data_IF_564470092252
#
_entry.id   IF_564470092252
#
_cell.length_a   1.000
_cell.length_b   1.000
_cell.length_c   1.000
_cell.angle_alpha   90.00
_cell.angle_beta   90.00
_cell.angle_gamma   90.00
#
_symmetry.space_group_name_H-M   'P 1'
#
loop_
_entity.id
_entity.type
_entity.pdbx_description
1 polymer ?
#
# COMPACT_ATOMS: atom_id res chain seq x y z
N UNK A 1 -22.25 21.79 -62.66
CA UNK A 1 -22.63 22.36 -61.60
C UNK A 1 -22.02 21.51 -60.20
N UNK A 2 -20.57 21.60 -59.75
CA UNK A 2 -20.35 20.84 -58.99
C UNK A 2 -20.56 20.92 -57.53
N UNK A 3 -21.48 20.13 -56.89
CA UNK A 3 -21.28 19.97 -54.95
C UNK A 3 -19.80 19.34 -54.42
N UNK A 4 -19.29 20.41 -54.11
CA UNK A 4 -18.52 19.33 -52.71
C UNK A 4 -19.17 19.51 -51.69
N UNK A 5 -18.69 18.13 -50.66
CA UNK A 5 -19.26 17.99 -49.57
C UNK A 5 -18.50 18.48 -48.17
N UNK A 6 -18.61 19.26 -47.97
CA UNK A 6 -17.86 20.10 -46.08
C UNK A 6 -17.92 18.90 -45.32
N UNK A 7 -16.24 18.13 -45.09
CA UNK A 7 -15.94 17.42 -44.31
C UNK A 7 -15.69 18.30 -43.09
N UNK A 8 -16.58 18.38 -42.10
CA UNK A 8 -16.61 18.92 -40.79
C UNK A 8 -15.38 18.28 -39.89
N UNK A 9 -14.20 19.30 -39.80
CA UNK A 9 -13.44 18.81 -39.12
C UNK A 9 -13.90 18.74 -37.34
N UNK A 10 -14.10 18.29 -36.47
CA UNK A 10 -14.76 18.09 -35.30
C UNK A 10 -13.28 17.32 -34.41
N UNK A 11 -12.46 18.88 -34.08
CA UNK A 11 -11.73 18.27 -33.02
C UNK A 11 -12.34 17.85 -32.25
N UNK A 12 -12.19 16.48 -31.57
CA UNK A 12 -12.27 16.03 -30.37
C UNK A 12 -10.78 15.68 -30.08
N UNK A 13 -9.97 15.61 -29.02
CA UNK A 13 -8.84 15.32 -28.51
C UNK A 13 -9.02 13.95 -27.85
N UNK A 14 -8.02 12.89 -27.76
CA UNK A 14 -7.94 11.79 -27.10
C UNK A 14 -7.66 12.29 -25.56
N UNK A 15 -8.45 11.96 -24.52
CA UNK A 15 -8.61 12.45 -22.91
C UNK A 15 -7.22 12.49 -22.49
N UNK A 16 -6.91 13.24 -22.05
CA UNK A 16 -5.35 12.91 -20.68
C UNK A 16 -6.49 12.26 -19.79
N UNK A 17 -6.52 11.53 -19.71
CA UNK A 17 -6.64 10.08 -18.41
C UNK A 17 -5.72 9.84 -17.99
N UNK A 18 -4.57 10.26 -16.84
CA UNK A 18 -3.42 9.74 -16.17
C UNK A 18 -3.51 8.90 -15.33
N UNK A 19 -4.83 7.87 -15.47
CA UNK A 19 -4.94 6.73 -13.86
C UNK A 19 -4.82 5.32 -14.67
N UNK A 20 -3.52 4.84 -14.79
CA UNK A 20 -3.01 3.31 -14.72
C UNK A 20 -1.79 3.09 -14.43
N UNK A 21 -1.99 3.03 -12.89
CA UNK A 21 -1.34 2.06 -11.74
C UNK A 21 0.16 2.02 -12.09
N UNK A 22 0.64 3.19 -12.46
CA UNK A 22 2.26 2.64 -12.68
C UNK A 22 3.12 2.87 -11.06
N UNK A 23 1.97 1.73 -10.30
CA UNK A 23 2.55 1.32 -9.12
C UNK A 23 2.67 0.06 -9.24
N UNK A 24 3.67 -0.33 -10.49
CA UNK A 24 3.76 -1.91 -10.42
C UNK A 24 4.41 -2.40 -9.35
N UNK A 25 3.28 -3.60 -8.75
CA UNK A 25 4.07 -4.50 -8.17
C UNK A 25 5.23 -4.11 -6.91
N UNK A 26 4.52 -2.76 -5.91
CA UNK A 26 5.17 -2.63 -5.00
C UNK A 26 4.54 -4.20 -4.02
N UNK A 27 6.06 -5.06 -4.14
CA UNK A 27 5.85 -6.28 -2.17
C UNK A 27 5.55 -4.88 -1.46
N UNK A 28 4.26 -5.08 -0.87
CA UNK A 28 3.45 -4.88 0.19
C UNK A 28 4.44 -5.58 1.42
N UNK A 29 5.49 -5.01 1.64
CA UNK A 29 6.16 -5.49 2.77
C UNK A 29 5.40 -4.85 4.10
N UNK A 30 5.19 -6.19 4.87
CA UNK A 30 4.08 -5.77 5.94
C UNK A 30 5.56 -5.57 7.51
N UNK A 31 5.52 -4.84 8.07
CA UNK A 31 6.28 -4.92 9.22
C UNK A 31 5.40 -4.56 10.43
N UNK A 32 5.91 -5.22 11.67
CA UNK A 32 5.13 -5.21 13.03
C UNK A 32 6.19 -4.43 13.88
N UNK A 33 5.98 -3.59 13.97
CA UNK A 33 6.79 -2.35 15.25
C UNK A 33 6.30 -2.64 16.52
N UNK A 34 6.84 -2.71 17.26
CA UNK A 34 6.88 -3.09 18.49
C UNK A 34 7.20 -1.30 19.66
N UNK A 35 6.29 -0.71 19.69
CA UNK A 35 6.33 0.30 20.65
C UNK A 35 6.43 0.25 21.87
N UNK A 36 7.49 1.41 22.61
CA UNK A 36 7.59 1.35 24.08
C UNK A 36 6.64 1.23 24.91
N UNK A 37 5.33 1.73 24.46
CA UNK A 37 3.89 1.39 25.06
C UNK A 37 3.53 -0.05 24.95
N UNK A 38 4.52 -1.23 24.72
CA UNK A 38 3.75 -2.53 24.62
C UNK A 38 3.18 -2.85 23.49
N UNK A 39 2.47 -1.46 22.94
CA UNK A 39 0.99 -1.81 21.58
C UNK A 39 2.34 -2.38 19.82
N UNK A 40 1.81 -2.94 19.24
CA UNK A 40 2.41 -3.37 18.44
C UNK A 40 1.74 -3.06 17.03
N UNK A 41 2.36 -2.22 16.36
CA UNK A 41 1.81 -1.25 15.07
C UNK A 41 2.28 -2.53 13.70
N UNK A 42 0.94 -2.68 12.68
CA UNK A 42 1.64 -3.21 11.37
C UNK A 42 1.44 -2.09 10.18
N UNK A 43 2.26 -1.98 9.57
CA UNK A 43 2.68 -0.92 8.77
C UNK A 43 3.34 -1.62 7.96
N UNK A 44 3.38 -0.51 6.03
CA UNK A 44 4.22 -1.33 5.40
C UNK A 44 5.86 -0.46 5.42
N UNK A 45 5.90 0.19 6.43
CA UNK A 45 7.41 1.19 6.33
C UNK A 45 8.41 0.04 7.20
N UNK A 46 9.31 -0.20 6.74
CA UNK A 46 10.66 -0.75 7.30
C UNK A 46 11.25 0.15 8.68
N UNK A 47 10.61 1.28 8.53
CA UNK A 47 11.30 2.03 9.97
C UNK A 47 10.52 2.66 10.27
N UNK A 48 10.26 2.52 11.62
CA UNK A 48 9.32 3.43 12.94
C UNK A 48 10.33 3.82 13.84
N UNK A 49 10.32 5.27 13.73
CA UNK A 49 11.18 5.90 14.85
C UNK A 49 10.92 5.92 16.23
N UNK A 50 11.57 5.10 16.89
CA UNK A 50 11.29 4.35 18.40
C UNK A 50 10.67 3.52 18.75
N UNK A 51 10.50 2.73 17.56
CA UNK A 51 10.16 0.93 18.11
C UNK A 51 11.35 0.50 18.96
N UNK A 52 11.00 -0.58 19.82
CA UNK A 52 11.91 -1.38 20.51
C UNK A 52 12.29 -2.49 19.69
N UNK A 53 11.55 -3.22 18.74
CA UNK A 53 11.17 -4.16 17.98
C UNK A 53 10.75 -3.85 16.78
N UNK A 54 11.13 -4.58 15.67
CA UNK A 54 10.96 -4.62 14.33
C UNK A 54 10.84 -6.01 13.74
N UNK A 55 9.57 -6.98 13.31
CA UNK A 55 9.42 -8.07 12.72
C UNK A 55 8.80 -8.13 11.14
N UNK A 56 9.39 -8.74 10.66
CA UNK A 56 9.44 -8.84 8.72
C UNK A 56 10.55 -8.23 7.91
N UNK A 57 10.16 -8.53 6.76
CA UNK A 57 8.98 -8.45 5.93
C UNK A 57 7.95 -9.44 5.92
N UNK A 58 6.89 -9.21 5.64
CA UNK A 58 6.15 -10.06 5.70
C UNK A 58 5.17 -9.55 4.01
N UNK A 59 4.91 -11.01 3.37
CA UNK A 59 4.63 -10.86 1.90
C UNK A 59 3.38 -10.11 1.71
N UNK A 60 2.03 -10.06 2.81
CA UNK A 60 0.78 -9.70 3.53
C UNK A 60 0.58 -9.74 4.84
N UNK A 61 -0.42 -8.98 4.58
CA UNK A 61 -1.14 -8.40 5.45
C UNK A 61 -1.15 -9.17 6.91
N UNK A 62 -2.11 -10.48 6.22
CA UNK A 62 -2.71 -11.49 7.05
C UNK A 62 -1.35 -11.87 7.90
N UNK A 63 -0.38 -12.43 7.27
CA UNK A 63 0.66 -13.03 7.33
C UNK A 63 1.00 -11.94 8.62
N UNK A 64 1.15 -10.63 8.89
CA UNK A 64 1.61 -10.05 9.52
C UNK A 64 0.58 -9.54 10.83
N UNK A 65 -0.32 -10.23 10.65
CA UNK A 65 -1.45 -10.00 11.90
C UNK A 65 -1.47 -11.04 12.37
N UNK A 66 -1.76 -12.33 11.82
CA UNK A 66 -1.05 -13.66 12.43
C UNK A 66 -0.11 -13.58 13.50
N UNK A 67 1.89 -13.38 12.39
CA UNK A 67 2.23 -12.97 13.83
C UNK A 67 2.33 -11.87 14.74
N UNK A 68 1.63 -10.98 14.65
CA UNK A 68 1.38 -9.90 15.55
C UNK A 68 0.75 -10.68 16.93
N UNK A 69 -0.63 -11.64 16.38
CA UNK A 69 -1.16 -12.37 17.11
C UNK A 69 -0.22 -13.18 18.29
N UNK A 70 0.66 -14.04 17.88
CA UNK A 70 1.48 -14.80 18.24
C UNK A 70 2.29 -14.33 19.14
N UNK A 71 2.76 -13.05 19.10
CA UNK A 71 3.73 -11.75 19.72
C UNK A 71 2.34 -11.89 20.72
N UNK A 72 1.24 -11.01 20.98
CA UNK A 72 0.69 -10.80 21.99
C UNK A 72 0.37 -12.15 22.89
N UNK A 73 0.45 -13.44 22.33
CA UNK A 73 0.36 -14.74 23.26
C UNK A 73 1.44 -15.33 23.52
N UNK A 74 2.59 -14.41 23.50
CA UNK A 74 4.29 -14.81 23.79
C UNK A 74 4.37 -13.82 24.85
N UNK A 75 3.35 -12.92 25.20
CA UNK A 75 3.77 -11.21 26.46
C UNK A 75 4.72 -10.36 25.47
N UNK A 76 4.73 -10.26 24.23
CA UNK A 76 5.96 -9.24 23.53
C UNK A 76 4.99 -8.32 23.16
N UNK A 77 3.37 -8.33 22.93
CA UNK A 77 2.71 -7.15 22.40
C UNK A 77 1.37 -7.05 23.29
N UNK A 78 0.72 -5.85 23.59
CA UNK A 78 -0.42 -5.87 24.22
C UNK A 78 -1.64 -5.92 23.56
N UNK A 79 -2.58 -6.87 23.43
CA UNK A 79 -4.07 -6.12 22.92
C UNK A 79 -4.18 -5.02 23.26
N UNK A 80 -4.32 -4.21 22.20
CA UNK A 80 -5.36 -2.84 22.57
C UNK A 80 -6.92 -3.02 22.51
#
# INVERSE_FOLDING_TARGET
MPEQPIESNSVNSPANSPDIDAATNAATNWYIHRQPSGVCLITNHQEAQGSLETWGPFANQNEAIAKRVGLIRAGKCIPA
#
